data_IF_654397680065
#
_entry.id   IF_654397680065
#
_cell.length_a   1.000
_cell.length_b   1.000
_cell.length_c   1.000
_cell.angle_alpha   90.00
_cell.angle_beta   90.00
_cell.angle_gamma   90.00
#
_symmetry.space_group_name_H-M   'P 1'
#
loop_
_entity.id
_entity.type
_entity.pdbx_description
1 polymer ?
#
# COMPACT_ATOMS: atom_id res chain seq x y z
N UNK A 1 -62.42 -33.14 25.98
CA UNK A 1 -60.96 -33.11 26.95
C UNK A 1 -60.09 -32.49 25.64
N UNK A 2 -59.80 -31.52 25.96
CA UNK A 2 -58.87 -30.39 25.06
C UNK A 2 -57.13 -30.44 24.83
N UNK A 3 -56.74 -31.20 24.30
CA UNK A 3 -55.43 -31.22 24.37
C UNK A 3 -54.94 -29.64 23.53
N UNK A 4 -53.99 -28.81 24.50
CA UNK A 4 -53.96 -27.77 23.80
C UNK A 4 -52.14 -27.99 23.76
N UNK A 5 -51.60 -27.79 22.61
CA UNK A 5 -50.09 -28.34 22.30
C UNK A 5 -49.90 -26.72 22.29
N UNK A 6 -49.05 -26.30 22.94
CA UNK A 6 -47.83 -24.81 23.04
C UNK A 6 -46.41 -25.38 22.05
N UNK A 7 -46.70 -24.56 20.90
CA UNK A 7 -45.73 -24.24 20.04
C UNK A 7 -44.23 -23.56 20.61
N UNK A 8 -43.56 -23.63 21.16
CA UNK A 8 -42.17 -22.62 21.67
C UNK A 8 -41.91 -22.76 20.55
N UNK A 9 -41.63 -21.27 20.06
CA UNK A 9 -40.88 -21.06 18.90
C UNK A 9 -39.26 -20.66 19.39
N UNK A 10 -38.17 -20.86 19.04
CA UNK A 10 -37.29 -20.81 19.35
C UNK A 10 -36.76 -20.08 18.35
N UNK A 11 -36.98 -19.12 18.43
CA UNK A 11 -35.94 -17.73 17.81
C UNK A 11 -34.56 -17.99 17.97
N UNK A 12 -33.89 -18.63 17.14
CA UNK A 12 -32.73 -18.61 17.04
C UNK A 12 -31.95 -17.36 16.50
N UNK A 13 -31.47 -16.37 17.24
CA UNK A 13 -31.01 -15.41 16.84
C UNK A 13 -29.42 -15.60 16.37
N UNK A 14 -29.44 -15.60 15.04
CA UNK A 14 -28.20 -15.78 13.90
C UNK A 14 -27.76 -14.37 14.58
N UNK A 15 -26.79 -14.22 15.19
CA UNK A 15 -26.22 -13.16 15.27
C UNK A 15 -24.49 -13.37 14.07
N UNK A 16 -25.26 -12.90 13.65
CA UNK A 16 -23.75 -12.54 11.91
C UNK A 16 -22.78 -12.10 12.96
N UNK A 17 -22.12 -12.75 13.40
CA UNK A 17 -20.55 -12.35 13.50
C UNK A 17 -20.15 -11.88 11.83
N UNK A 18 -20.22 -10.66 11.68
CA UNK A 18 -19.60 -10.28 10.54
C UNK A 18 -17.92 -10.34 11.38
N UNK A 19 -16.68 -11.63 10.80
CA UNK A 19 -15.63 -11.45 11.37
C UNK A 19 -14.93 -10.70 10.12
N UNK A 20 -15.26 -9.26 11.02
CA UNK A 20 -14.26 -8.39 10.90
C UNK A 20 -12.30 -8.86 10.84
N UNK A 21 -12.09 -8.88 9.60
CA UNK A 21 -10.42 -9.54 9.23
C UNK A 21 -9.83 -8.48 10.39
N UNK A 22 -9.29 -9.16 11.47
CA UNK A 22 -8.54 -8.80 11.91
C UNK A 22 -7.11 -8.39 11.17
N UNK A 23 -6.40 -7.09 11.14
CA UNK A 23 -5.08 -7.44 11.12
C UNK A 23 -4.28 -8.03 12.37
N UNK A 24 -3.46 -9.37 11.21
CA UNK A 24 -2.81 -10.24 11.95
C UNK A 24 -1.40 -9.39 12.03
N UNK A 25 -0.39 -8.91 12.69
CA UNK A 25 0.92 -8.46 12.75
C UNK A 25 1.62 -9.73 13.22
N UNK A 26 2.54 -10.49 12.63
CA UNK A 26 3.87 -11.44 12.69
C UNK A 26 4.97 -10.55 13.33
N UNK A 27 5.33 -10.42 14.38
CA UNK A 27 6.84 -9.71 14.85
C UNK A 27 7.75 -11.39 14.75
N UNK A 28 8.60 -11.47 13.61
CA UNK A 28 9.39 -12.56 13.49
C UNK A 28 11.12 -11.59 14.12
N UNK A 29 11.22 -11.88 15.09
CA UNK A 29 12.43 -11.43 16.29
C UNK A 29 13.60 -11.57 15.44
N UNK A 30 14.70 -10.33 15.67
CA UNK A 30 16.04 -10.69 14.58
C UNK A 30 16.44 -8.95 14.47
N UNK A 31 15.48 -7.71 14.90
CA UNK A 31 15.80 -6.36 14.99
C UNK A 31 15.64 -6.09 16.53
N UNK A 32 16.19 -4.57 16.67
CA UNK A 32 16.27 -3.78 17.87
C UNK A 32 14.94 -4.36 18.16
N UNK A 33 14.83 -3.72 19.69
CA UNK A 33 13.41 -3.49 20.62
C UNK A 33 12.76 -2.21 20.05
N UNK A 34 11.33 -2.38 19.79
CA UNK A 34 10.64 -1.27 19.28
C UNK A 34 10.25 -0.54 20.01
N UNK A 35 10.95 0.83 19.60
CA UNK A 35 10.79 2.21 20.18
C UNK A 35 9.60 2.04 21.14
N UNK A 36 9.35 2.53 21.96
CA UNK A 36 8.27 3.13 23.13
C UNK A 36 8.06 4.07 23.29
N UNK A 37 6.63 4.64 22.80
CA UNK A 37 6.00 5.82 22.33
C UNK A 37 4.69 5.65 23.34
N UNK A 38 4.16 7.28 23.50
CA UNK A 38 2.89 7.46 24.28
C UNK A 38 2.23 8.55 23.51
N UNK A 39 0.95 8.17 23.09
CA UNK A 39 0.18 8.59 22.18
C UNK A 39 -1.19 9.23 23.61
N UNK A 40 -0.88 10.42 23.82
CA UNK A 40 -1.59 10.55 24.85
C UNK A 40 -3.06 11.28 24.26
N UNK A 41 -4.16 10.64 24.79
CA UNK A 41 -5.72 11.24 24.13
C UNK A 41 -5.62 12.34 23.53
N UNK A 42 -5.99 12.73 22.91
CA UNK A 42 -6.45 14.16 22.53
C UNK A 42 -7.33 15.06 23.44
N UNK A 43 -7.45 16.15 24.11
CA UNK A 43 -8.35 16.85 24.96
C UNK A 43 -8.80 17.72 23.38
N UNK A 44 -10.51 17.54 23.55
CA UNK A 44 -11.53 17.69 22.75
C UNK A 44 -12.42 19.10 23.45
N UNK A 45 -12.52 20.11 22.75
CA UNK A 45 -12.99 21.55 23.17
C UNK A 45 -14.06 21.27 22.21
N UNK A 46 -14.73 20.43 22.35
CA UNK A 46 -16.39 20.47 21.55
C UNK A 46 -17.14 19.59 21.92
N UNK A 47 -18.47 19.53 22.05
CA UNK A 47 -19.90 18.86 22.79
C UNK A 47 -19.61 17.41 22.21
N UNK A 48 -18.99 17.15 20.90
CA UNK A 48 -19.39 15.55 20.29
C UNK A 48 -18.18 15.44 19.85
N UNK A 49 -17.21 14.81 20.22
CA UNK A 49 -15.98 14.08 19.80
C UNK A 49 -16.03 13.77 18.61
N UNK A 50 -15.57 13.18 17.67
CA UNK A 50 -15.40 12.64 16.36
C UNK A 50 -15.44 10.85 16.97
N UNK A 51 -16.57 10.32 16.38
CA UNK A 51 -16.21 9.15 16.13
C UNK A 51 -14.74 8.30 16.08
N UNK A 52 -14.16 8.75 15.39
CA UNK A 52 -12.53 8.08 15.29
C UNK A 52 -11.41 9.07 16.49
N UNK A 53 -11.07 8.20 17.18
CA UNK A 53 -10.37 8.83 18.43
C UNK A 53 -8.76 8.82 17.78
N UNK A 54 -8.44 10.05 17.55
CA UNK A 54 -7.06 10.48 16.45
C UNK A 54 -6.11 9.85 17.48
N UNK A 55 -5.98 9.21 18.78
CA UNK A 55 -4.62 8.61 19.18
C UNK A 55 -5.05 7.34 18.57
N UNK A 56 -5.77 6.75 19.13
CA UNK A 56 -6.55 5.32 18.43
C UNK A 56 -6.03 5.21 17.36
N UNK A 57 -6.08 6.00 15.93
CA UNK A 57 -5.62 5.78 14.50
C UNK A 57 -4.09 6.04 14.66
N UNK A 58 -3.82 6.88 15.38
CA UNK A 58 -2.23 7.59 15.58
C UNK A 58 -1.18 5.81 15.91
N UNK A 59 -1.87 4.83 16.99
CA UNK A 59 -1.62 3.94 17.60
C UNK A 59 -1.69 3.22 16.71
N UNK A 60 -2.50 2.49 15.67
CA UNK A 60 -2.79 1.33 14.97
C UNK A 60 -1.86 1.95 13.58
N UNK A 61 -1.49 2.92 13.27
CA UNK A 61 -0.87 2.98 12.51
C UNK A 61 0.57 3.11 12.89
N UNK A 62 0.91 3.40 13.98
CA UNK A 62 2.67 3.39 14.78
C UNK A 62 2.95 1.75 14.82
N UNK A 63 2.35 1.39 15.06
CA UNK A 63 1.79 -0.29 15.40
C UNK A 63 2.15 -1.25 14.29
N UNK A 64 1.43 -0.82 13.13
CA UNK A 64 1.32 -1.81 11.94
C UNK A 64 2.39 -2.27 11.48
N UNK A 65 3.76 -0.78 11.37
CA UNK A 65 4.98 -2.06 10.90
C UNK A 65 6.07 -2.51 12.22
N UNK A 66 5.88 -2.72 13.31
CA UNK A 66 6.27 -3.33 14.48
C UNK A 66 7.44 -2.55 14.73
N UNK A 67 7.96 -1.25 14.10
CA UNK A 67 8.98 -0.36 14.57
C UNK A 67 8.28 0.23 15.91
N UNK A 68 7.31 0.60 16.58
CA UNK A 68 6.49 0.97 17.47
C UNK A 68 6.44 0.39 18.34
N UNK A 69 6.05 0.58 19.93
CA UNK A 69 4.97 -0.18 20.69
C UNK A 69 4.42 0.95 21.63
N UNK A 70 3.08 1.41 21.50
CA UNK A 70 2.30 2.37 21.56
C UNK A 70 1.56 1.79 23.41
N UNK A 71 1.97 2.49 24.43
CA UNK A 71 1.59 2.21 25.54
C UNK A 71 -0.57 2.57 25.52
N UNK A 72 -1.07 2.07 26.19
CA UNK A 72 -2.51 2.30 26.90
C UNK A 72 -2.17 3.18 27.33
N UNK A 73 -3.47 4.00 26.94
CA UNK A 73 -3.64 5.26 28.16
C UNK A 73 -3.84 5.38 29.47
N UNK A 74 -4.22 3.73 29.69
CA UNK A 74 -4.93 3.09 31.08
C UNK A 74 -3.32 2.85 31.97
N UNK A 75 -2.05 2.80 31.44
CA UNK A 75 -1.26 2.53 32.13
C UNK A 75 0.09 3.68 31.89
N UNK A 76 -0.47 4.89 31.71
CA UNK A 76 0.04 6.22 31.73
C UNK A 76 -0.19 7.02 33.28
N UNK A 77 0.72 7.44 33.52
CA UNK A 77 0.97 8.31 34.94
C UNK A 77 0.10 9.61 34.70
N UNK A 78 0.27 10.28 33.48
CA UNK A 78 -0.87 11.44 33.47
C UNK A 78 -1.12 11.53 32.50
N UNK A 79 -1.91 12.67 32.09
CA UNK A 79 -2.52 12.80 30.20
C UNK A 79 -2.17 14.26 29.98
N UNK A 80 -0.97 14.73 30.06
CA UNK A 80 -0.68 16.43 29.45
C UNK A 80 -1.43 16.76 28.40
N UNK A 81 -1.91 17.78 28.09
CA UNK A 81 -2.38 18.32 26.71
C UNK A 81 -1.33 18.94 26.37
N UNK A 82 -0.71 20.28 27.80
CA UNK A 82 0.28 21.14 26.90
C UNK A 82 1.87 20.81 27.84
N UNK A 83 2.48 21.48 27.25
CA UNK A 83 3.54 21.21 28.03
C UNK A 83 4.39 21.15 29.22
N UNK A 84 3.35 22.60 29.86
CA UNK A 84 3.35 22.45 31.31
C UNK A 84 3.23 21.77 31.97
N UNK A 85 2.38 20.54 31.77
CA UNK A 85 2.21 19.42 32.31
C UNK A 85 2.77 18.33 32.40
N UNK A 86 3.64 18.24 31.85
CA UNK A 86 5.07 17.13 31.01
C UNK A 86 6.04 16.94 32.14
N UNK A 87 5.82 16.35 32.79
CA UNK A 87 6.53 15.78 33.97
C UNK A 87 7.51 14.90 33.39
N UNK A 88 9.03 14.77 32.87
CA UNK A 88 9.71 13.59 32.34
C UNK A 88 10.15 12.81 32.62
N UNK A 89 10.32 13.03 34.05
CA UNK A 89 10.43 11.84 35.35
C UNK A 89 9.29 10.60 35.32
N UNK A 90 7.99 10.69 34.85
CA UNK A 90 7.17 10.10 35.20
C UNK A 90 7.31 9.10 33.77
N UNK A 91 7.36 9.80 32.38
CA UNK A 91 7.34 9.06 31.09
C UNK A 91 8.83 8.20 31.41
N UNK A 92 9.79 9.05 31.75
CA UNK A 92 11.24 7.53 32.03
C UNK A 92 10.86 6.30 32.92
N UNK A 93 9.99 6.39 33.77
CA UNK A 93 9.41 5.49 34.72
C UNK A 93 8.67 4.24 33.98
N UNK A 94 8.18 4.44 32.76
CA UNK A 94 7.12 3.88 31.95
C UNK A 94 8.09 3.46 30.67
N UNK A 95 9.55 4.06 30.96
CA UNK A 95 10.38 3.56 29.68
C UNK A 95 10.12 3.95 28.34
N UNK A 96 9.69 5.07 28.43
CA UNK A 96 8.83 6.16 27.18
C UNK A 96 10.24 6.56 26.48
N UNK A 97 10.34 6.38 25.13
CA UNK A 97 11.08 7.07 24.21
C UNK A 97 11.11 8.52 23.99
N UNK A 98 9.63 8.79 23.52
CA UNK A 98 9.18 10.01 22.86
C UNK A 98 7.36 9.75 23.00
N UNK A 99 6.97 11.00 23.39
CA UNK A 99 5.39 11.85 24.07
C UNK A 99 4.97 12.33 22.91
N UNK A 100 3.47 11.86 22.46
CA UNK A 100 3.14 12.60 21.85
C UNK A 100 1.84 13.26 22.50
N UNK A 101 1.76 14.86 22.60
CA UNK A 101 0.66 14.97 23.62
C UNK A 101 -0.38 16.26 22.46
N UNK A 102 -1.68 16.77 22.69
CA UNK A 102 -1.83 18.17 21.65
C UNK A 102 -3.56 17.70 22.43
N UNK A 103 -3.77 18.94 21.56
CA UNK A 103 -5.21 19.71 22.13
C UNK A 103 -5.80 19.82 20.73
N UNK A 104 -7.58 19.69 20.69
CA UNK A 104 -8.19 20.04 19.61
C UNK A 104 -9.20 21.02 19.75
N UNK A 105 -9.52 22.26 18.86
CA UNK A 105 -10.61 23.17 18.95
C UNK A 105 -11.62 23.28 17.98
N UNK A 106 -12.94 23.77 18.36
CA UNK A 106 -13.73 23.77 17.07
C UNK A 106 -13.37 24.94 15.88
N UNK A 107 -13.33 25.03 15.20
CA UNK A 107 -13.12 26.76 14.25
C UNK A 107 -14.58 26.92 13.63
N UNK A 108 -16.03 25.97 13.58
CA UNK A 108 -16.91 26.10 13.26
C UNK A 108 -17.51 24.40 13.60
N UNK A 109 -18.42 24.09 13.18
CA UNK A 109 -19.40 23.53 13.08
C UNK A 109 -19.06 21.98 12.80
N UNK A 110 -18.42 21.79 11.67
CA UNK A 110 -17.12 20.58 10.68
C UNK A 110 -15.84 21.02 10.83
N UNK A 111 -15.46 22.31 11.41
CA UNK A 111 -13.88 21.90 10.89
C UNK A 111 -13.43 22.09 12.25
N UNK A 112 -12.27 21.84 12.73
CA UNK A 112 -11.02 21.08 14.16
C UNK A 112 -9.78 21.87 13.69
N UNK A 113 -9.12 22.76 14.34
CA UNK A 113 -7.62 22.87 14.71
C UNK A 113 -7.22 21.49 15.41
N UNK A 114 -6.09 20.85 15.94
CA UNK A 114 -5.68 20.34 16.30
C UNK A 114 -3.74 20.65 16.51
N UNK A 115 -3.62 21.26 17.66
CA UNK A 115 -1.93 21.50 18.01
C UNK A 115 -1.39 20.47 18.37
N UNK A 116 -0.49 19.69 17.94
CA UNK A 116 0.07 18.60 18.53
C UNK A 116 1.91 18.87 19.02
N UNK A 117 2.52 17.93 19.67
CA UNK A 117 3.69 17.89 20.36
C UNK A 117 4.33 16.52 19.75
N UNK A 118 5.80 16.41 19.48
CA UNK A 118 6.17 15.41 19.53
C UNK A 118 7.38 15.44 20.70
N UNK A 119 7.71 14.69 21.55
CA UNK A 119 8.99 15.20 22.58
C UNK A 119 9.82 13.56 22.80
N UNK A 120 10.79 14.25 22.49
CA UNK A 120 11.89 13.06 22.82
C UNK A 120 12.23 13.21 24.48
N UNK A 121 11.91 11.93 24.94
CA UNK A 121 11.84 12.35 26.65
C UNK A 121 13.56 12.19 26.74
N UNK A 122 14.53 11.31 26.38
CA UNK A 122 15.23 10.84 27.00
C UNK A 122 16.33 12.39 27.41
N UNK A 123 16.16 12.99 25.51
CA UNK A 123 16.56 14.34 25.61
C UNK A 123 15.55 15.38 26.42
N UNK A 124 14.95 15.45 27.09
CA UNK A 124 14.16 16.60 27.25
C UNK A 124 13.84 17.89 26.09
N UNK A 125 13.35 17.11 24.81
CA UNK A 125 13.42 18.07 24.10
C UNK A 125 12.21 17.99 22.77
N UNK A 126 11.23 18.61 22.63
CA UNK A 126 10.14 18.95 21.36
C UNK A 126 11.30 18.73 20.10
N UNK A 127 10.97 17.71 19.78
CA UNK A 127 11.80 17.86 18.22
C UNK A 127 10.15 18.04 17.11
N UNK A 128 9.39 17.87 17.56
CA UNK A 128 8.36 18.66 15.96
C UNK A 128 7.54 19.40 16.92
N UNK A 129 6.90 20.58 16.28
CA UNK A 129 5.44 21.32 16.79
C UNK A 129 4.73 21.81 15.76
N UNK A 130 3.10 21.27 15.47
CA UNK A 130 2.41 21.44 14.43
C UNK A 130 1.00 21.62 15.05
N UNK A 131 0.41 22.48 13.91
CA UNK A 131 -1.14 23.17 14.10
C UNK A 131 -1.60 22.53 12.73
N UNK A 132 -2.55 21.80 12.74
CA UNK A 132 -3.26 20.73 11.28
C UNK A 132 -4.72 21.26 11.71
N UNK A 133 -5.52 22.06 10.88
CA UNK A 133 -6.50 22.43 10.56
C UNK A 133 -7.32 21.97 9.53
N UNK A 134 -8.14 21.35 9.62
CA UNK A 134 -9.34 20.52 8.62
C UNK A 134 -10.93 20.19 9.22
N UNK A 135 -11.71 19.64 7.94
CA UNK A 135 -13.16 18.70 8.49
C UNK A 135 -12.57 17.24 9.55
N UNK A 136 -13.57 17.59 10.24
CA UNK A 136 -14.43 16.65 11.20
C UNK A 136 -14.61 15.74 10.55
N UNK A 137 -15.17 15.14 9.00
CA UNK A 137 -15.91 14.65 8.49
C UNK A 137 -14.22 13.47 7.62
N UNK A 138 -13.30 14.08 8.13
CA UNK A 138 -12.12 13.65 7.19
C UNK A 138 -10.64 13.63 8.40
N UNK A 139 -11.02 13.46 9.45
CA UNK A 139 -10.37 13.68 11.01
C UNK A 139 -9.57 12.58 10.97
N UNK A 140 -9.67 11.02 10.93
CA UNK A 140 -9.14 9.86 10.09
C UNK A 140 -7.99 10.51 9.28
N UNK A 141 -8.35 11.34 8.24
CA UNK A 141 -7.08 11.29 7.26
C UNK A 141 -6.36 12.50 7.71
N UNK A 142 -6.48 13.13 8.80
CA UNK A 142 -5.83 13.98 9.64
C UNK A 142 -4.91 13.33 10.45
N UNK A 143 -5.54 11.92 11.52
CA UNK A 143 -4.75 11.37 12.02
C UNK A 143 -3.18 10.91 11.48
N UNK A 144 -4.17 10.13 10.27
CA UNK A 144 -2.95 9.83 9.52
C UNK A 144 -1.55 10.33 9.29
N UNK A 145 -1.78 12.11 8.87
CA UNK A 145 -1.11 12.93 8.85
C UNK A 145 -0.05 13.34 9.45
N UNK A 146 -0.77 13.16 10.64
CA UNK A 146 0.08 13.05 12.18
C UNK A 146 1.10 12.35 12.37
N UNK A 147 0.52 11.02 12.64
CA UNK A 147 1.36 9.80 12.10
C UNK A 147 2.37 9.45 10.91
N UNK A 148 2.61 10.28 10.35
CA UNK A 148 3.32 10.32 8.92
C UNK A 148 4.44 11.00 9.66
N UNK A 149 3.45 12.56 10.01
CA UNK A 149 4.67 13.44 11.02
C UNK A 149 6.04 12.94 11.75
N UNK A 150 4.86 12.32 13.24
CA UNK A 150 5.67 11.75 13.84
C UNK A 150 6.68 10.08 13.32
N UNK A 151 6.29 9.76 12.25
CA UNK A 151 6.86 8.18 12.04
C UNK A 151 8.53 9.22 11.18
N UNK A 152 8.39 9.91 10.00
CA UNK A 152 8.91 10.82 9.33
C UNK A 152 10.35 11.65 10.72
N UNK A 153 9.84 12.33 11.66
CA UNK A 153 10.76 13.00 12.82
C UNK A 153 11.28 11.83 13.56
N UNK A 154 10.77 10.94 13.60
CA UNK A 154 11.91 9.81 14.78
C UNK A 154 12.59 8.89 13.77
N UNK A 155 12.09 8.24 12.97
CA UNK A 155 13.05 7.44 11.52
C UNK A 155 13.71 7.79 10.96
N UNK A 156 13.51 9.28 10.19
CA UNK A 156 14.14 10.35 9.63
C UNK A 156 13.28 9.71 8.01
N UNK A 157 12.57 8.64 7.79
CA UNK A 157 12.02 8.53 6.66
C UNK A 157 10.63 8.90 6.28
N UNK A 158 10.53 9.02 5.16
CA UNK A 158 8.85 9.69 5.43
C UNK A 158 7.57 9.06 5.29
N UNK A 159 6.65 8.94 6.16
CA UNK A 159 5.29 8.46 6.77
C UNK A 159 4.55 8.28 5.29
N UNK A 160 3.92 7.41 5.31
CA UNK A 160 2.97 6.30 4.37
C UNK A 160 1.48 6.25 5.35
N UNK A 161 1.08 6.54 6.50
CA UNK A 161 -0.08 6.29 6.62
C UNK A 161 -1.53 6.95 6.12
N UNK A 162 -0.96 7.90 5.36
CA UNK A 162 -1.92 8.86 4.56
C UNK A 162 -2.11 8.30 3.29
N UNK A 163 -1.15 7.31 2.95
CA UNK A 163 -1.32 6.46 1.56
C UNK A 163 -2.26 5.51 1.44
N UNK A 164 -2.61 5.20 0.10
CA UNK A 164 -3.82 4.00 -0.20
C UNK A 164 -3.37 2.65 -0.76
N UNK A 165 -3.65 2.14 -0.99
CA UNK A 165 -3.53 0.55 -1.76
C UNK A 165 -4.90 0.44 -3.07
N UNK A 166 -4.31 0.56 -4.00
CA UNK A 166 -5.37 0.21 -5.36
C UNK A 166 -5.25 -1.61 -5.75
N UNK A 167 -6.41 -2.06 -5.41
CA UNK A 167 -6.43 -3.44 -5.67
C UNK A 167 -7.42 -4.40 -6.71
N UNK A 168 -7.37 -5.29 -7.00
CA UNK A 168 -8.59 -5.99 -7.42
C UNK A 168 -9.02 -7.11 -7.01
N UNK A 169 -10.05 -6.92 -6.35
CA UNK A 169 -10.76 -8.01 -5.63
C UNK A 169 -11.47 -8.99 -6.18
N UNK A 170 -11.61 -10.39 -6.41
CA UNK A 170 -12.28 -11.49 -7.22
C UNK A 170 -12.59 -12.31 -6.03
N UNK A 171 -13.79 -12.69 -5.39
CA UNK A 171 -15.00 -12.58 -4.44
C UNK A 171 -14.40 -14.14 -4.03
N UNK A 172 -14.11 -15.05 -3.41
CA UNK A 172 -13.58 -15.98 -3.18
C UNK A 172 -14.86 -17.41 -3.91
N UNK A 173 -15.94 -16.71 -3.25
CA UNK A 173 -16.86 -17.61 -3.88
C UNK A 173 -18.05 -17.18 -5.45
N UNK A 174 -17.69 -15.85 -5.95
CA UNK A 174 -18.23 -15.07 -6.80
C UNK A 174 -17.40 -15.50 -8.11
N UNK A 175 -17.84 -16.12 -8.99
CA UNK A 175 -17.17 -17.05 -10.13
C UNK A 175 -17.01 -15.79 -11.31
N UNK A 176 -17.85 -14.78 -11.50
CA UNK A 176 -18.13 -13.73 -12.58
C UNK A 176 -17.70 -12.26 -12.24
N UNK A 177 -17.06 -12.30 -10.69
CA UNK A 177 -16.83 -10.72 -10.50
C UNK A 177 -15.79 -10.53 -10.22
N UNK A 178 -15.06 -9.56 -10.38
CA UNK A 178 -13.95 -8.78 -10.48
C UNK A 178 -14.13 -7.07 -10.21
N UNK A 179 -13.67 -6.72 -8.99
CA UNK A 179 -13.81 -5.30 -8.51
C UNK A 179 -12.35 -4.37 -7.96
N UNK A 180 -12.45 -3.56 -8.91
CA UNK A 180 -11.18 -2.91 -8.71
C UNK A 180 -11.45 -1.70 -7.46
N UNK A 181 -10.90 -1.75 -6.19
CA UNK A 181 -10.46 -1.14 -5.51
C UNK A 181 -9.74 -0.23 -5.03
N UNK A 182 -9.67 0.78 -3.71
CA UNK A 182 -8.91 1.37 -3.15
C UNK A 182 -9.33 1.20 -1.89
N UNK A 183 -8.43 0.98 -0.49
CA UNK A 183 -8.33 1.42 0.35
C UNK A 183 -7.34 1.80 1.18
N UNK A 184 -7.34 2.43 2.50
CA UNK A 184 -6.14 3.02 2.77
C UNK A 184 -5.22 1.86 3.87
N UNK A 185 -4.08 1.95 3.79
CA UNK A 185 -3.47 1.29 4.57
C UNK A 185 -3.57 0.55 5.73
N UNK A 186 -4.40 0.43 6.73
CA UNK A 186 -4.98 0.22 7.49
C UNK A 186 -6.53 -0.85 7.15
N UNK A 187 -6.53 -0.81 6.35
CA UNK A 187 -7.68 -1.54 5.38
C UNK A 187 -9.14 -0.78 5.38
N UNK A 188 -9.14 0.22 6.02
CA UNK A 188 -10.36 1.14 6.02
C UNK A 188 -10.73 1.82 4.78
N UNK A 189 -12.05 2.21 4.68
CA UNK A 189 -12.28 3.62 3.92
C UNK A 189 -12.36 2.40 2.56
N UNK A 190 -12.17 0.88 2.25
CA UNK A 190 -12.48 0.28 1.13
C UNK A 190 -13.83 0.49 -0.20
N UNK A 191 -13.30 0.93 -1.30
CA UNK A 191 -14.18 1.38 -2.10
C UNK A 191 -13.96 0.52 -3.09
N UNK A 192 -15.20 0.62 -3.95
CA UNK A 192 -15.55 0.00 -4.76
C UNK A 192 -15.45 1.19 -6.21
N UNK A 193 -14.05 1.33 -6.69
CA UNK A 193 -14.00 2.39 -7.87
C UNK A 193 -15.09 1.56 -9.16
N UNK A 194 -15.00 0.21 -9.80
CA UNK A 194 -15.37 -0.34 -10.84
C UNK A 194 -15.49 -1.89 -10.36
N UNK A 195 -16.78 -2.58 -10.96
CA UNK A 195 -16.89 -3.36 -11.49
C UNK A 195 -17.37 -4.17 -12.77
N UNK A 196 -16.84 -5.37 -12.69
CA UNK A 196 -17.04 -6.18 -13.75
C UNK A 196 -17.34 -7.89 -13.64
N UNK A 197 -18.11 -8.23 -14.83
CA UNK A 197 -17.75 -9.67 -14.76
C UNK A 197 -16.88 -10.45 -15.33
N UNK A 198 -15.98 -9.73 -16.52
CA UNK A 198 -14.57 -9.98 -16.97
C UNK A 198 -13.62 -9.38 -16.05
N UNK A 199 -12.37 -10.11 -16.11
CA UNK A 199 -11.18 -9.86 -15.66
C UNK A 199 -10.73 -8.33 -15.70
N UNK A 200 -10.51 -7.79 -14.60
CA UNK A 200 -9.82 -6.68 -14.22
C UNK A 200 -7.99 -6.60 -13.66
N UNK A 201 -7.25 -5.82 -14.35
CA UNK A 201 -6.05 -6.35 -13.75
C UNK A 201 -5.46 -5.45 -13.73
N UNK A 202 -3.86 -5.55 -13.16
CA UNK A 202 -2.89 -4.45 -13.37
C UNK A 202 -2.85 -2.60 -12.93
N UNK A 203 -3.77 -2.70 -11.78
CA UNK A 203 -3.80 -1.34 -11.23
C UNK A 203 -2.46 -1.07 -11.35
N UNK A 204 -2.21 0.96 -11.66
CA UNK A 204 -1.43 1.45 -11.37
C UNK A 204 -1.61 2.50 -11.24
N UNK A 205 -1.21 3.39 -10.52
CA UNK A 205 -1.49 4.92 -10.05
C UNK A 205 -0.69 5.74 -10.93
N UNK A 206 -1.15 7.22 -11.02
CA UNK A 206 -0.68 8.20 -11.87
C UNK A 206 0.26 8.49 -10.45
N UNK A 207 1.92 9.11 -11.21
CA UNK A 207 2.43 10.29 -9.88
C UNK A 207 1.56 10.83 -8.89
N UNK A 208 0.31 11.82 -9.70
CA UNK A 208 -0.34 12.87 -8.52
C UNK A 208 -1.23 11.92 -7.68
N UNK A 209 -1.50 10.90 -7.74
CA UNK A 209 -2.55 9.60 -7.01
C UNK A 209 -3.99 10.32 -7.10
N UNK A 210 -4.05 11.15 -8.62
CA UNK A 210 -5.72 11.47 -9.23
C UNK A 210 -5.84 10.34 -9.76
N UNK A 211 -5.24 9.78 -10.59
CA UNK A 211 -5.49 8.32 -11.78
C UNK A 211 -5.13 7.19 -11.58
N UNK A 212 -5.87 6.35 -11.96
CA UNK A 212 -5.68 4.67 -11.72
C UNK A 212 -5.62 4.42 -13.17
N UNK A 213 -4.61 3.90 -13.70
CA UNK A 213 -4.54 3.09 -15.25
C UNK A 213 -4.73 1.81 -14.60
N UNK A 214 -5.46 1.09 -15.61
CA UNK A 214 -5.60 -0.78 -15.38
C UNK A 214 -6.33 -1.07 -16.42
N UNK A 215 -6.14 -2.18 -16.56
CA UNK A 215 -6.50 -3.15 -17.64
C UNK A 215 -8.08 -4.10 -17.36
N UNK A 216 -8.75 -3.70 -18.61
CA UNK A 216 -10.17 -3.84 -18.28
C UNK A 216 -10.43 -5.19 -19.30
N UNK A 217 -11.29 -6.31 -19.70
CA UNK A 217 -11.68 -7.07 -20.72
C UNK A 217 -13.36 -7.00 -20.89
N UNK A 218 -13.70 -5.94 -20.15
CA UNK A 218 -15.44 -5.75 -20.05
C UNK A 218 -15.98 -5.60 -21.51
N UNK A 219 -14.94 -5.45 -22.79
CA UNK A 219 -15.32 -5.34 -24.10
C UNK A 219 -14.72 -6.84 -24.66
N UNK A 220 -14.70 -7.91 -24.04
CA UNK A 220 -14.29 -8.95 -24.65
C UNK A 220 -12.90 -9.36 -24.92
N UNK A 221 -11.90 -8.24 -24.98
CA UNK A 221 -10.62 -8.16 -25.29
C UNK A 221 -9.82 -7.07 -24.50
N UNK A 222 -8.46 -7.24 -24.28
CA UNK A 222 -7.45 -6.41 -23.12
C UNK A 222 -7.67 -5.02 -23.45
N UNK A 223 -7.99 -4.22 -22.62
CA UNK A 223 -8.23 -2.78 -22.66
C UNK A 223 -7.47 -1.60 -21.96
N UNK A 224 -6.62 -0.93 -21.69
CA UNK A 224 -6.37 -0.15 -20.61
C UNK A 224 -7.29 1.41 -20.63
N UNK A 225 -7.89 1.72 -19.49
CA UNK A 225 -8.03 2.47 -19.10
C UNK A 225 -7.50 3.20 -17.88
N UNK A 226 -7.78 4.34 -17.98
CA UNK A 226 -7.46 5.49 -17.28
C UNK A 226 -8.36 6.07 -16.42
N UNK A 227 -9.03 6.03 -15.01
CA UNK A 227 -9.80 6.33 -14.18
C UNK A 227 -9.52 7.74 -13.08
N UNK A 228 -10.09 8.88 -13.28
CA UNK A 228 -9.69 9.91 -12.21
C UNK A 228 -10.82 9.71 -11.30
N UNK A 229 -10.33 9.76 -10.04
CA UNK A 229 -10.73 9.53 -8.76
C UNK A 229 -11.93 10.32 -8.42
N UNK A 230 -11.73 10.66 -8.52
CA UNK A 230 -12.50 12.36 -7.65
C UNK A 230 -14.30 12.32 -8.77
N UNK A 231 -13.98 12.18 -10.15
CA UNK A 231 -15.33 12.30 -10.87
C UNK A 231 -15.45 10.88 -11.00
N UNK A 232 -14.74 9.83 -10.96
CA UNK A 232 -15.08 8.33 -11.20
C UNK A 232 -15.33 8.35 -13.19
N UNK A 233 -14.46 9.01 -13.70
CA UNK A 233 -14.65 9.09 -15.16
C UNK A 233 -13.44 8.63 -15.56
N UNK A 234 -13.92 7.67 -16.65
CA UNK A 234 -12.93 6.33 -17.24
C UNK A 234 -13.04 6.96 -18.67
N UNK A 235 -11.74 6.78 -19.20
CA UNK A 235 -10.81 7.25 -20.63
C UNK A 235 -10.69 5.97 -21.42
N UNK A 236 -10.81 4.73 -22.59
CA UNK A 236 -10.05 4.00 -22.77
C UNK A 236 -8.58 4.63 -23.48
N UNK A 237 -7.60 4.16 -23.27
CA UNK A 237 -6.45 4.18 -24.25
C UNK A 237 -6.33 3.86 -25.63
N UNK A 238 -5.77 4.32 -26.42
CA UNK A 238 -5.70 4.35 -28.13
C UNK A 238 -4.97 2.24 -28.04
N UNK A 239 -6.55 1.93 -28.33
CA UNK A 239 -5.89 0.22 -28.46
C UNK A 239 -5.21 0.04 -29.64
N UNK A 240 -4.47 -1.29 -29.45
CA UNK A 240 -3.83 -1.79 -30.92
C UNK A 240 -4.13 -3.28 -30.46
N UNK A 241 -3.87 -3.95 -31.92
CA UNK A 241 -4.39 -5.20 -32.10
C UNK A 241 -3.77 -6.44 -30.96
N UNK A 242 -4.29 -7.26 -30.74
CA UNK A 242 -3.90 -8.37 -29.80
C UNK A 242 -4.08 -7.69 -28.24
N UNK A 243 -3.10 -7.88 -27.27
CA UNK A 243 -2.71 -7.64 -26.11
C UNK A 243 -2.34 -6.21 -25.91
N UNK A 244 -3.11 -5.83 -24.67
CA UNK A 244 -3.05 -4.44 -24.08
C UNK A 244 -3.14 -4.90 -22.97
N UNK A 245 -1.78 -4.73 -21.97
CA UNK A 245 -1.66 -4.76 -20.49
C UNK A 245 -0.59 -4.23 -19.73
N UNK A 246 0.08 -4.76 -18.14
CA UNK A 246 0.48 -4.29 -17.57
C UNK A 246 0.62 -2.71 -17.76
N UNK A 247 -0.20 -1.46 -17.77
CA UNK A 247 0.59 -0.38 -17.66
C UNK A 247 1.08 0.07 -16.41
N UNK A 248 2.25 1.42 -16.75
CA UNK A 248 3.25 1.81 -15.66
C UNK A 248 3.24 2.60 -16.59
N UNK A 249 2.61 4.15 -15.16
CA UNK A 249 3.26 5.67 -15.14
C UNK A 249 4.60 6.09 -15.17
N UNK A 250 4.78 7.03 -16.30
CA UNK A 250 6.45 7.88 -16.11
C UNK A 250 6.53 8.95 -15.10
N UNK A 251 7.42 9.00 -14.20
CA UNK A 251 7.21 9.61 -13.03
C UNK A 251 7.16 11.44 -12.94
N UNK A 252 6.78 12.06 -14.34
CA UNK A 252 6.39 13.22 -14.83
C UNK A 252 4.74 12.93 -15.31
N UNK A 253 4.09 11.36 -15.14
CA UNK A 253 2.92 11.67 -15.27
C UNK A 253 2.73 11.91 -16.93
N UNK A 254 3.58 12.24 -18.03
CA UNK A 254 3.51 11.86 -19.06
C UNK A 254 2.97 10.82 -19.64
N UNK A 255 3.71 9.73 -19.32
CA UNK A 255 3.47 8.55 -20.58
C UNK A 255 3.24 7.62 -19.97
N UNK A 256 2.85 6.45 -20.02
CA UNK A 256 2.80 5.38 -20.07
C UNK A 256 3.51 4.12 -20.70
N UNK A 257 4.19 3.57 -20.44
CA UNK A 257 4.53 2.13 -20.38
C UNK A 257 3.88 0.91 -20.54
N UNK A 258 3.35 -0.11 -21.51
CA UNK A 258 2.76 -0.86 -21.33
C UNK A 258 3.17 -2.22 -22.77
N UNK A 259 2.40 -3.21 -22.05
CA UNK A 259 2.70 -4.08 -23.06
C UNK A 259 1.72 -4.20 -24.61
N UNK A 260 1.94 -4.19 -25.70
CA UNK A 260 1.43 -4.47 -26.80
C UNK A 260 1.80 -5.63 -27.31
N UNK A 261 1.12 -6.52 -27.83
CA UNK A 261 1.21 -7.94 -28.81
C UNK A 261 0.72 -7.18 -30.16
N UNK A 262 0.76 -5.74 -30.68
CA UNK A 262 1.04 -5.87 -32.45
C UNK A 262 2.04 -6.59 -33.26
N UNK A 263 1.42 -7.69 -33.90
CA UNK A 263 2.42 -8.31 -34.64
C UNK A 263 2.86 -9.77 -34.43
N UNK A 264 2.18 -9.94 -33.67
CA UNK A 264 2.06 -11.96 -32.74
C UNK A 264 3.26 -11.81 -31.43
N UNK A 265 3.78 -10.55 -31.69
CA UNK A 265 4.76 -10.66 -30.00
C UNK A 265 4.74 -9.58 -28.88
N UNK A 266 4.49 -10.13 -27.50
CA UNK A 266 4.53 -9.10 -26.88
C UNK A 266 5.77 -8.11 -26.35
N UNK A 267 5.37 -7.24 -26.91
CA UNK A 267 6.94 -6.14 -26.59
C UNK A 267 6.13 -4.88 -25.68
N UNK A 268 7.59 -3.77 -24.81
CA UNK A 268 7.25 -2.98 -24.62
C UNK A 268 6.89 -1.38 -25.25
N UNK A 269 5.70 -0.87 -25.27
CA UNK A 269 5.38 0.11 -25.76
C UNK A 269 5.11 1.51 -24.73
N UNK A 270 5.56 2.67 -25.70
CA UNK A 270 5.17 4.20 -24.69
C UNK A 270 4.03 4.52 -24.93
N UNK A 271 3.01 4.80 -24.02
CA UNK A 271 1.83 6.19 -25.18
C UNK A 271 2.52 7.54 -24.76
N UNK A 272 2.33 8.42 -24.98
CA UNK A 272 1.98 9.98 -25.22
C UNK A 272 0.64 10.18 -24.84
N UNK A 273 0.76 10.55 -23.96
CA UNK A 273 -0.70 10.73 -23.02
C UNK A 273 -1.20 12.35 -23.90
N UNK A 274 -0.20 13.15 -24.49
CA UNK A 274 -0.06 14.33 -24.65
C UNK A 274 -0.48 14.45 -26.48
N UNK A 275 0.13 13.72 -27.09
CA UNK A 275 -0.09 12.97 -28.45
C UNK A 275 -0.98 11.80 -28.81
N UNK A 276 -1.37 11.00 -27.44
CA UNK A 276 -2.61 10.29 -28.12
C UNK A 276 -1.73 9.03 -29.26
N UNK A 277 -0.62 8.91 -29.00
CA UNK A 277 -0.36 8.03 -29.62
C UNK A 277 1.22 6.27 -29.20
N UNK A 278 0.84 5.83 -29.46
CA UNK A 278 2.18 4.39 -29.17
C UNK A 278 3.61 4.61 -29.94
N UNK A 279 4.44 4.36 -29.26
CA UNK A 279 5.41 4.07 -29.58
C UNK A 279 6.61 2.76 -29.02
N UNK A 280 6.93 2.24 -30.21
CA UNK A 280 7.24 0.77 -29.75
C UNK A 280 8.62 1.10 -28.77
N UNK A 281 9.17 0.52 -28.06
CA UNK A 281 10.32 0.85 -27.27
C UNK A 281 11.36 -0.64 -27.10
N UNK A 282 10.88 -1.68 -27.18
CA UNK A 282 11.58 -3.14 -27.28
C UNK A 282 10.93 -3.69 -28.47
N UNK A 283 11.96 -4.84 -29.28
CA UNK A 283 11.71 -5.35 -30.29
C UNK A 283 12.39 -6.52 -30.30
N UNK A 284 11.55 -7.79 -30.08
CA UNK A 284 12.63 -8.73 -29.54
C UNK A 284 11.75 -10.30 -30.09
N UNK A 285 12.34 -11.73 -30.49
CA UNK A 285 10.93 -12.85 -30.48
C UNK A 285 10.73 -12.99 -29.07
N UNK A 286 11.47 -12.86 -27.50
CA UNK A 286 11.09 -12.89 -26.86
C UNK A 286 9.86 -12.20 -26.13
N UNK A 287 9.35 -12.60 -25.37
CA UNK A 287 8.06 -11.58 -24.74
C UNK A 287 8.85 -11.07 -24.00
N UNK A 288 8.30 -9.62 -23.99
CA UNK A 288 9.19 -8.52 -22.99
C UNK A 288 7.72 -8.25 -22.34
N UNK A 289 7.72 -7.76 -21.22
CA UNK A 289 6.43 -7.54 -20.17
C UNK A 289 6.35 -6.98 -18.47
N UNK A 290 5.96 -6.58 -18.00
CA UNK A 290 5.59 -5.77 -16.70
C UNK A 290 6.33 -4.77 -16.03
N UNK A 291 6.44 -3.53 -17.42
CA UNK A 291 7.54 -2.82 -17.40
C UNK A 291 7.32 -1.61 -16.20
N UNK A 292 8.12 -1.18 -15.33
CA UNK A 292 8.35 -0.42 -14.45
C UNK A 292 9.52 0.72 -14.77
N UNK A 293 8.49 2.12 -14.22
CA UNK A 293 9.93 3.19 -14.79
C UNK A 293 11.25 3.10 -13.30
N UNK A 294 12.17 3.79 -13.97
CA UNK A 294 13.26 4.06 -13.05
C UNK A 294 12.59 5.63 -12.31
N UNK A 295 12.84 6.12 -11.23
CA UNK A 295 12.51 7.68 -10.31
C UNK A 295 12.83 8.61 -11.62
N UNK A 296 13.87 8.88 -11.90
CA UNK A 296 14.63 9.35 -13.27
C UNK A 296 13.92 9.55 -13.96
N UNK A 297 12.97 8.33 -14.76
CA UNK A 297 12.26 8.71 -15.65
C UNK A 297 13.27 8.19 -17.49
N UNK A 298 14.18 7.65 -17.10
CA UNK A 298 15.64 7.49 -17.82
C UNK A 298 15.24 5.71 -18.34
N UNK A 299 15.13 5.35 -17.14
CA UNK A 299 15.18 3.72 -17.90
C UNK A 299 13.92 2.93 -17.29
N UNK A 300 13.76 1.36 -17.96
CA UNK A 300 12.32 1.13 -17.31
C UNK A 300 13.42 -0.50 -17.33
N UNK A 301 12.76 -0.73 -15.79
CA UNK A 301 12.90 -2.31 -15.33
C UNK A 301 11.80 -3.14 -16.23
N UNK A 302 11.99 -4.56 -16.99
CA UNK A 302 11.26 -5.87 -17.28
C UNK A 302 11.17 -7.18 -17.28
N UNK A 303 10.30 -7.50 -17.44
CA UNK A 303 10.40 -9.25 -17.26
C UNK A 303 10.23 -9.61 -18.76
N UNK A 304 11.72 -10.17 -19.28
CA UNK A 304 12.17 -10.51 -20.18
C UNK A 304 12.21 -12.37 -20.20
N UNK A 305 12.02 -13.20 -21.36
CA UNK A 305 12.42 -14.82 -21.45
C UNK A 305 13.57 -14.53 -22.74
N UNK A 306 14.38 -13.51 -22.80
CA UNK A 306 15.00 -13.48 -24.21
C UNK A 306 16.50 -14.88 -23.74
N UNK A 307 16.73 -14.96 -22.86
CA UNK A 307 17.42 -16.03 -22.08
C UNK A 307 17.46 -17.23 -22.08
N UNK A 308 16.23 -17.35 -22.77
CA UNK A 308 15.11 -18.62 -22.86
C UNK A 308 14.28 -18.96 -21.35
N UNK A 309 14.43 -18.41 -20.01
CA UNK A 309 13.67 -17.92 -19.29
C UNK A 309 13.39 -16.52 -18.64
N UNK A 310 12.38 -16.48 -18.10
CA UNK A 310 12.40 -15.03 -17.21
C UNK A 310 13.42 -14.53 -16.35
N UNK A 311 13.04 -13.29 -16.81
CA UNK A 311 14.40 -12.86 -16.11
C UNK A 311 14.61 -10.77 -15.92
N UNK A 312 14.82 -10.70 -15.44
CA UNK A 312 14.34 -8.77 -15.01
C UNK A 312 15.80 -8.27 -16.14
N UNK A 313 15.31 -7.29 -17.20
CA UNK A 313 16.37 -6.60 -18.00
C UNK A 313 15.93 -4.77 -17.58
N UNK A 314 16.86 -4.25 -18.01
CA UNK A 314 16.45 -2.65 -17.68
C UNK A 314 17.02 -2.20 -19.80
N UNK A 315 16.04 -1.47 -19.32
CA UNK A 315 16.55 -0.47 -20.89
C UNK A 315 15.98 0.83 -20.53
N UNK A 316 17.48 1.83 -21.06
CA UNK A 316 17.36 3.01 -20.91
C UNK A 316 16.69 3.82 -22.16
N UNK A 317 16.03 4.46 -22.00
CA UNK A 317 14.74 5.29 -22.62
C UNK A 317 15.57 6.14 -23.89
N UNK A 318 16.30 6.49 -24.04
CA UNK A 318 17.42 7.37 -24.78
C UNK A 318 18.16 6.73 -25.94
N UNK A 319 19.03 5.82 -25.19
CA UNK A 319 20.04 4.94 -26.16
C UNK A 319 19.55 3.72 -26.71
N UNK A 320 18.33 3.08 -26.39
CA UNK A 320 18.05 2.01 -26.13
C UNK A 320 19.02 0.39 -25.69
N UNK A 321 19.96 1.27 -25.44
CA UNK A 321 20.73 0.07 -24.52
C UNK A 321 19.95 -1.23 -23.60
N UNK A 322 20.04 -2.40 -23.34
CA UNK A 322 19.23 -3.12 -22.91
C UNK A 322 20.41 -3.86 -22.41
N UNK A 323 20.14 -3.97 -20.56
CA UNK A 323 21.30 -4.98 -19.42
C UNK A 323 20.60 -5.69 -19.06
N UNK A 324 21.16 -7.07 -18.43
CA UNK A 324 19.87 -8.06 -17.74
C UNK A 324 20.57 -7.85 -16.62
N UNK A 325 19.73 -7.58 -15.29
CA UNK A 325 19.28 -7.13 -13.73
C UNK A 325 19.72 -8.32 -12.96
N UNK A 326 19.21 -9.72 -13.24
CA UNK A 326 18.81 -10.79 -12.88
C UNK A 326 19.85 -12.23 -12.99
N UNK A 327 21.01 -12.68 -12.47
CA UNK A 327 21.47 -13.94 -13.10
C UNK A 327 21.18 -14.96 -12.40
N UNK A 328 20.64 -15.32 -10.90
CA UNK A 328 20.21 -16.19 -10.01
C UNK A 328 19.34 -16.82 -10.25
N UNK A 329 18.79 -18.14 -10.13
CA UNK A 329 17.17 -18.49 -10.52
C UNK A 329 16.73 -18.79 -11.91
N UNK A 330 15.69 -19.39 -11.82
CA UNK A 330 15.46 -19.89 -13.30
C UNK A 330 14.24 -19.18 -13.77
N UNK A 331 14.16 -18.58 -12.49
CA UNK A 331 12.21 -17.06 -12.99
C UNK A 331 12.66 -16.10 -12.04
N UNK A 332 12.43 -14.85 -12.69
CA UNK A 332 12.86 -13.86 -12.38
C UNK A 332 11.88 -13.00 -12.73
N UNK A 333 10.53 -12.55 -12.38
CA UNK A 333 9.66 -11.82 -12.83
C UNK A 333 8.79 -10.17 -11.98
N UNK A 334 8.34 -9.30 -12.89
CA UNK A 334 7.56 -8.67 -12.01
C UNK A 334 8.29 -7.42 -11.09
N UNK A 335 9.60 -7.04 -11.54
CA UNK A 335 10.53 -5.67 -10.62
C UNK A 335 9.85 -4.67 -10.40
N UNK A 336 9.76 -4.39 -9.56
CA UNK A 336 9.93 -2.62 -9.56
C UNK A 336 11.41 -2.44 -8.79
N UNK A 337 11.54 -0.94 -9.02
CA UNK A 337 12.36 0.07 -8.58
C UNK A 337 12.23 0.08 -7.03
N UNK A 338 12.78 -0.01 -5.65
CA UNK A 338 13.25 1.01 -4.96
C UNK A 338 13.27 2.27 -4.85
N UNK A 339 12.89 3.46 -4.23
CA UNK A 339 13.37 4.76 -4.07
C UNK A 339 14.62 4.86 -3.92
N UNK A 340 15.75 5.59 -4.90
CA UNK A 340 16.83 5.73 -5.02
C UNK A 340 17.71 4.80 -6.47
N UNK A 341 16.71 4.12 -7.06
CA UNK A 341 17.54 3.24 -8.02
C UNK A 341 18.01 2.07 -7.55
N UNK A 342 18.82 2.10 -6.48
CA UNK A 342 20.07 0.85 -6.15
C UNK A 342 19.40 -0.36 -5.64
N UNK A 343 18.25 -0.20 -5.93
CA UNK A 343 17.64 -1.83 -5.57
C UNK A 343 16.61 -1.87 -6.58
N UNK A 344 16.26 -3.10 -6.13
CA UNK A 344 14.59 -3.82 -6.99
C UNK A 344 14.30 -4.94 -6.05
N UNK A 345 12.85 -4.78 -5.96
CA UNK A 345 11.99 -6.25 -5.80
C UNK A 345 11.60 -6.91 -7.21
N UNK A 346 11.29 -8.72 -7.07
CA UNK A 346 10.90 -8.87 -8.06
C UNK A 346 10.75 -10.22 -7.50
N UNK A 347 9.31 -10.97 -8.31
CA UNK A 347 9.17 -12.46 -7.85
C UNK A 347 10.32 -13.30 -7.84
N UNK A 348 10.64 -14.11 -7.57
CA UNK A 348 11.80 -15.01 -7.55
C UNK A 348 11.27 -16.28 -7.72
N UNK A 349 11.41 -17.56 -7.95
CA UNK A 349 11.12 -18.77 -8.34
C UNK A 349 12.47 -19.84 -7.17
N UNK A 350 12.39 -19.98 -5.61
CA UNK A 350 12.89 -20.81 -5.18
C UNK A 350 12.49 -22.37 -5.10
N UNK A 351 13.09 -23.46 -5.21
CA UNK A 351 12.88 -24.44 -4.90
C UNK A 351 11.51 -24.76 -5.47
N UNK A 352 11.02 -24.30 -6.53
CA UNK A 352 9.27 -24.64 -7.33
C UNK A 352 8.11 -23.06 -6.67
N UNK A 353 9.14 -22.79 -5.76
CA UNK A 353 8.03 -21.76 -4.70
C UNK A 353 8.50 -20.15 -5.12
N UNK A 354 7.43 -19.34 -5.54
CA UNK A 354 7.69 -18.18 -5.78
C UNK A 354 7.25 -17.24 -4.55
N UNK A 355 8.37 -16.03 -4.49
CA UNK A 355 8.44 -15.56 -3.06
C UNK A 355 8.88 -14.53 -3.86
N UNK A 356 8.69 -12.83 -2.96
CA UNK A 356 9.56 -11.63 -3.23
C UNK A 356 10.71 -11.84 -3.04
N UNK A 357 11.83 -11.55 -3.34
CA UNK A 357 13.11 -10.79 -3.66
C UNK A 357 13.60 -9.72 -3.75
N UNK A 358 14.46 -8.85 -2.66
CA UNK A 358 15.09 -7.98 -2.79
C UNK A 358 16.42 -8.40 -3.34
N UNK A 359 17.13 -7.32 -4.26
CA UNK A 359 18.28 -7.36 -4.88
C UNK A 359 19.63 -5.58 -5.22
N UNK A 360 19.91 -5.76 -4.85
CA UNK A 360 21.03 -4.46 -4.28
C UNK A 360 22.02 -4.98 -6.34
N UNK A 361 22.03 -3.86 -6.99
CA UNK A 361 21.99 -3.67 -7.98
C UNK A 361 23.39 -3.49 -8.39
N UNK A 362 23.85 -2.97 -7.56
CA UNK A 362 25.55 -2.71 -7.13
C UNK A 362 26.53 -4.06 -7.02
N UNK A 363 26.01 -4.56 -5.84
CA UNK A 363 26.26 -5.74 -5.31
C UNK A 363 26.06 -7.23 -5.70
N UNK A 364 25.03 -6.92 -6.62
CA UNK A 364 24.48 -7.96 -6.92
C UNK A 364 23.42 -9.19 -5.80
N UNK A 365 23.81 -8.67 -4.47
CA UNK A 365 23.45 -9.83 -3.52
C UNK A 365 21.52 -9.52 -3.19
N UNK A 366 21.53 -11.18 -3.28
CA UNK A 366 19.78 -11.24 -3.08
C UNK A 366 19.40 -11.78 -1.93
N UNK A 367 17.93 -11.26 -1.17
CA UNK A 367 17.74 -11.51 -0.16
C UNK A 367 16.39 -11.82 -0.25
N UNK A 368 16.01 -12.95 0.25
CA UNK A 368 14.01 -13.53 0.05
C UNK A 368 14.07 -12.32 1.37
N UNK A 369 12.74 -12.36 1.03
CA UNK A 369 11.96 -11.39 1.72
C UNK A 369 10.78 -12.26 2.64
N UNK A 370 10.32 -13.13 1.86
CA UNK A 370 8.74 -13.76 2.03
C UNK A 370 9.23 -15.56 2.17
N UNK A 371 8.04 -15.85 3.09
CA UNK A 371 8.31 -17.38 3.10
C UNK A 371 6.52 -17.93 2.69
N UNK A 372 5.86 -17.49 2.57
CA UNK A 372 4.50 -17.49 1.54
C UNK A 372 4.62 -18.39 0.46
N UNK A 373 3.69 -19.25 0.37
CA UNK A 373 3.72 -20.48 -0.62
C UNK A 373 3.15 -19.81 -2.11
N UNK A 374 2.90 -18.65 -2.61
CA UNK A 374 2.66 -18.40 -3.49
C UNK A 374 2.25 -16.65 -3.57
N UNK A 375 3.35 -15.95 -3.84
CA UNK A 375 3.67 -14.50 -3.78
C UNK A 375 3.73 -13.97 -5.07
N UNK A 376 3.11 -12.93 -5.22
CA UNK A 376 2.90 -12.61 -6.76
C UNK A 376 2.35 -10.75 -6.79
N UNK A 377 2.89 -9.95 -7.33
CA UNK A 377 2.20 -8.72 -7.92
C UNK A 377 2.94 -7.81 -6.91
N UNK A 378 4.44 -7.86 -6.45
CA UNK A 378 4.78 -6.92 -5.28
C UNK A 378 5.14 -5.62 -5.71
N UNK A 379 4.33 -4.59 -5.09
CA UNK A 379 4.06 -3.21 -4.79
C UNK A 379 4.87 -2.31 -3.77
N UNK A 380 5.55 -1.46 -4.37
CA UNK A 380 6.48 -0.86 -2.95
C UNK A 380 5.86 0.53 -2.33
N UNK A 381 5.89 0.95 -1.13
CA UNK A 381 5.59 1.99 -0.64
C UNK A 381 6.46 3.34 -1.17
N UNK A 382 5.82 4.43 -1.17
CA UNK A 382 6.75 5.78 -1.41
C UNK A 382 7.91 5.55 -0.83
N UNK A 383 8.52 5.31 0.69
CA UNK A 383 9.08 5.77 1.16
C UNK A 383 10.15 4.27 1.16
N UNK A 384 9.88 3.42 0.02
CA UNK A 384 10.55 2.42 -0.04
C UNK A 384 11.09 1.36 1.13
N UNK A 385 10.39 1.35 2.47
CA UNK A 385 10.82 0.50 3.47
C UNK A 385 9.44 -0.70 3.47
N UNK A 386 8.19 -0.32 2.84
CA UNK A 386 6.85 -1.32 2.82
C UNK A 386 6.80 -2.24 1.30
N UNK A 387 6.80 -2.90 1.44
CA UNK A 387 6.09 -3.46 0.71
C UNK A 387 5.48 -4.80 0.80
N UNK A 388 4.25 -4.67 -0.27
CA UNK A 388 2.87 -5.21 -0.17
C UNK A 388 2.76 -5.95 -1.52
N UNK A 389 2.24 -7.45 -1.25
CA UNK A 389 1.96 -7.90 -2.21
C UNK A 389 0.93 -9.12 -1.68
N UNK A 390 0.51 -9.90 -3.27
CA UNK A 390 -0.41 -11.23 -3.17
C UNK A 390 -0.02 -12.39 -2.65
N UNK A 391 -0.53 -12.95 -1.93
CA UNK A 391 -0.04 -14.54 -1.55
C UNK A 391 -1.83 -15.43 -0.80
N UNK A 392 -1.40 -16.58 -0.67
CA UNK A 392 -2.25 -16.89 -0.16
C UNK A 392 -2.43 -17.47 1.19
N UNK A 393 -3.25 -17.13 2.09
CA UNK A 393 -3.84 -18.05 3.55
C UNK A 393 -4.77 -19.09 3.78
N UNK A 394 -4.35 -20.35 3.51
CA UNK A 394 -5.39 -21.12 3.22
C UNK A 394 -5.90 -20.63 1.56
N UNK A 395 -6.99 -21.31 1.24
CA UNK A 395 -8.25 -21.28 0.25
C UNK A 395 -8.15 -19.86 -0.40
N UNK A 396 -7.65 -18.26 0.42
CA UNK A 396 -7.75 -17.10 -0.09
C UNK A 396 -6.84 -16.26 -0.45
N UNK A 397 -7.14 -15.44 -1.10
CA UNK A 397 -6.16 -14.84 -1.47
C UNK A 397 -6.36 -13.45 -0.73
N UNK A 398 -4.92 -12.86 -0.32
CA UNK A 398 -5.22 -11.75 0.60
C UNK A 398 -3.79 -11.33 0.39
N UNK A 399 -3.37 -9.89 0.66
CA UNK A 399 -2.74 -8.59 0.38
C UNK A 399 -1.64 -8.82 1.91
N UNK A 400 -0.93 -9.09 1.53
CA UNK A 400 0.44 -9.08 2.88
C UNK A 400 1.71 -8.09 2.27
N UNK A 401 1.86 -7.86 3.76
CA UNK A 401 2.96 -6.84 4.25
C UNK A 401 4.12 -7.20 4.91
N UNK A 402 5.60 -6.38 3.99
CA UNK A 402 6.94 -6.63 5.11
C UNK A 402 7.73 -5.49 4.78
N UNK A 403 8.34 -5.13 5.86
CA UNK A 403 8.88 -4.38 6.00
C UNK A 403 9.91 -4.45 5.83
N UNK A 404 11.32 -3.72 5.40
CA UNK A 404 12.44 -3.88 4.75
C UNK A 404 13.73 -3.90 6.08
N UNK A 405 13.53 -2.81 6.79
CA UNK A 405 14.25 -2.75 7.88
C UNK A 405 13.69 -3.69 9.39
N UNK A 406 12.40 -3.57 10.18
CA UNK A 406 12.18 -4.26 10.81
C UNK A 406 12.15 -5.72 10.60
N UNK A 407 11.86 -6.19 9.35
CA UNK A 407 11.29 -7.71 8.64
C UNK A 407 10.11 -7.80 8.83
N UNK A 408 9.22 -7.14 10.09
CA UNK A 408 7.46 -7.44 10.09
C UNK A 408 7.07 -7.44 9.15
N UNK A 409 6.22 -8.48 9.51
CA UNK A 409 5.18 -9.51 7.87
C UNK A 409 4.26 -8.87 8.90
N UNK A 410 2.74 -8.78 7.76
CA UNK A 410 1.31 -8.66 8.54
C UNK A 410 0.47 -8.72 7.15
N UNK A 411 -0.33 -8.86 7.64
CA UNK A 411 -2.08 -9.15 6.62
C UNK A 411 -2.93 -7.87 6.18
N UNK A 412 -3.03 -7.10 4.98
CA UNK A 412 -4.53 -6.57 4.84
C UNK A 412 -5.85 -7.22 5.40
N UNK A 413 -6.50 -6.38 5.68
CA UNK A 413 -7.62 -7.33 5.85
C UNK A 413 -8.26 -6.98 4.24
N UNK A 414 -8.59 -8.06 3.66
CA UNK A 414 -10.09 -8.25 2.57
C UNK A 414 -11.36 -8.81 3.24
N UNK A 415 -12.11 -7.79 2.49
CA UNK A 415 -13.63 -8.09 2.48
C UNK A 415 -14.40 -8.90 1.92
N UNK A 416 -13.97 -9.85 1.09
CA UNK A 416 -14.11 -10.77 0.29
C UNK A 416 -13.23 -11.92 0.76
N UNK A 417 -11.91 -12.04 0.92
CA UNK A 417 -10.83 -13.01 0.64
C UNK A 417 -10.48 -13.69 -0.41
N UNK A 418 -10.81 -12.43 -2.16
CA UNK A 418 -9.99 -12.53 -3.23
C UNK A 418 -9.10 -11.18 -3.53
N UNK A 419 -8.37 -10.51 -2.64
CA UNK A 419 -7.79 -9.66 -2.96
C UNK A 419 -5.82 -9.84 -4.03
N UNK A 420 -5.70 -9.27 -4.82
CA UNK A 420 -4.74 -9.45 -5.71
C UNK A 420 -4.61 -8.34 -6.52
N UNK A 421 -2.85 -8.08 -7.17
CA UNK A 421 -2.74 -7.08 -7.84
C UNK A 421 -1.81 -5.97 -6.83
N UNK A 422 -1.75 -5.20 -6.01
CA UNK A 422 -1.89 -4.73 -5.17
C UNK A 422 -0.70 -3.81 -5.63
N UNK A 423 -1.14 -2.11 -5.79
CA UNK A 423 -0.75 -0.99 -6.28
C UNK A 423 -0.53 -0.01 -5.44
N UNK A 424 0.75 0.54 -4.77
CA UNK A 424 0.58 2.00 -3.59
C UNK A 424 0.48 3.12 -4.36
N UNK A 425 -0.49 3.57 -3.71
CA UNK A 425 -0.32 4.89 -4.27
C UNK A 425 0.73 6.02 -4.01
N UNK A 426 1.39 6.67 -4.80
CA UNK A 426 2.07 7.72 -3.80
C UNK A 426 1.86 8.16 -2.56
N UNK A 427 2.44 9.26 -2.20
CA UNK A 427 2.18 9.95 -0.55
C UNK A 427 1.60 11.21 -2.26
N UNK A 428 0.37 11.66 -1.51
CA UNK A 428 -0.38 12.88 -2.05
C UNK A 428 -0.52 13.65 -0.66
N UNK A 429 -0.08 15.12 -0.93
CA UNK A 429 -0.05 15.88 -0.47
C UNK A 429 -1.60 16.95 0.09
#
# INVERSE_FOLDING_TARGET
>A
MIFIRIFLLFLIFFSSNSLLSQLRIEIRSGLEEPLRIAVVPIEWSIESPPNHYVHEVIKKDLELFGEFKVIDPEVMLSLPVNLEEVFYRDWRLLDIDYLVIGSAKALGDLEVSLDYFIIDIAREKIIHKAIISGSLISIKRIAHNISDKIYEKISGLSGIFSTRIAYVDKPYKSLDRYDLRITDIDGDNDLSLFSSEQPILSPAWSPSGQELAYVSFEEGTSRIYIQELATGTRRPLKREEGINSSPSWSPDGRYIAAVLSKGDNPDIYIYDLRQNSWKQLTSHYGIDTEPDWSESGNSLIFTSNRSGSPQIYEINIKSKRIKRKTFEGTYNARARYLSNGKKIIYIHRKKGVFHVALQDLRSGKIRILTDTLLDESPSVSPNGNVIIYATKDGDRDVLAGVTLNSQTKFTLPSASGGAREPSWSPKID
#
